data_IF_889001457502
#
_entry.id   IF_889001457502
#
_cell.length_a   1.000
_cell.length_b   1.000
_cell.length_c   1.000
_cell.angle_alpha   90.00
_cell.angle_beta   90.00
_cell.angle_gamma   90.00
#
_symmetry.space_group_name_H-M   'P 1'
#
loop_
_entity.id
_entity.type
_entity.pdbx_description
1 polymer ?
#
# COMPACT_ATOMS: atom_id res chain seq x y z
N UNK A 1 -0.66 27.21 -4.86
CA UNK A 1 -0.06 26.46 -3.76
C UNK A 1 -0.38 24.79 -4.26
N UNK A 2 1.02 24.06 -4.45
CA UNK A 2 1.01 22.77 -5.55
C UNK A 2 0.97 21.85 -4.09
N UNK A 3 0.33 20.62 -3.71
CA UNK A 3 0.77 19.79 -2.63
C UNK A 3 0.36 18.16 -2.94
N UNK A 4 0.77 17.30 -2.59
CA UNK A 4 0.31 16.25 -2.96
C UNK A 4 -1.28 15.69 -2.24
N UNK A 5 -2.02 15.18 -3.02
CA UNK A 5 -3.32 15.09 -2.92
C UNK A 5 -3.41 13.55 -2.98
N UNK A 6 -2.75 12.85 -3.88
CA UNK A 6 -2.96 11.42 -3.87
C UNK A 6 -1.82 10.34 -4.07
N UNK A 7 -1.34 9.29 -3.97
CA UNK A 7 -0.29 8.76 -4.48
C UNK A 7 -1.04 7.11 -4.85
N UNK A 8 -0.51 6.52 -5.95
CA UNK A 8 -1.33 5.72 -6.50
C UNK A 8 -0.48 4.27 -6.43
N UNK A 9 -0.92 2.78 -6.02
CA UNK A 9 -0.47 1.68 -6.03
C UNK A 9 -1.30 0.73 -7.03
N UNK A 10 -0.62 0.40 -8.06
CA UNK A 10 -1.39 -1.34 -8.95
C UNK A 10 -1.66 -2.07 -7.90
N UNK A 11 -3.18 -2.74 -8.00
CA UNK A 11 -3.41 -3.94 -7.22
C UNK A 11 -4.60 -4.63 -8.63
N UNK A 12 -4.48 -6.29 -8.24
CA UNK A 12 -4.65 -6.92 -8.90
C UNK A 12 -6.00 -7.19 -8.76
N UNK A 13 -7.43 -6.55 -7.75
CA UNK A 13 -8.09 -7.23 -6.64
C UNK A 13 -8.57 -5.67 -5.78
N UNK A 14 -9.12 -5.00 -6.38
CA UNK A 14 -9.45 -3.91 -5.72
C UNK A 14 -10.31 -4.01 -4.48
N UNK A 15 -11.08 -5.47 -4.43
CA UNK A 15 -11.90 -5.38 -3.21
C UNK A 15 -11.10 -6.33 -2.55
N UNK A 16 -9.58 -7.06 -2.96
CA UNK A 16 -8.99 -8.07 -1.26
C UNK A 16 -8.11 -6.90 -1.32
N UNK A 17 -7.44 -5.70 -2.24
CA UNK A 17 -6.82 -5.02 -1.85
C UNK A 17 -7.92 -3.71 -1.02
N UNK A 18 -8.82 -3.35 -0.66
CA UNK A 18 -9.49 -2.76 0.18
C UNK A 18 -9.89 -3.18 1.78
N UNK A 19 -10.29 -4.77 1.46
CA UNK A 19 -10.21 -5.55 2.73
C UNK A 19 -8.90 -5.36 3.50
N UNK A 20 -7.49 -5.65 2.58
CA UNK A 20 -6.24 -5.89 3.46
C UNK A 20 -6.36 -4.62 4.03
N UNK A 21 -6.37 -2.87 3.07
CA UNK A 21 -5.57 -2.13 3.75
C UNK A 21 -7.30 -1.34 4.93
N UNK A 22 -8.13 -1.70 4.97
CA UNK A 22 -9.25 -1.54 6.16
C UNK A 22 -9.12 -2.51 7.20
N UNK A 23 -9.01 -3.69 6.90
CA UNK A 23 -9.21 -4.47 8.07
C UNK A 23 -8.02 -5.05 8.97
N UNK A 24 -6.95 -5.04 8.16
CA UNK A 24 -5.88 -5.00 8.53
C UNK A 24 -4.90 -4.32 8.91
N UNK A 25 -4.80 -3.35 8.10
CA UNK A 25 -3.83 -2.17 8.41
C UNK A 25 -4.95 -0.72 8.95
N UNK A 26 -6.34 -1.10 9.43
CA UNK A 26 -7.00 -0.29 10.00
C UNK A 26 -7.32 0.95 9.30
N UNK A 27 -6.63 1.22 7.77
CA UNK A 27 -7.23 2.79 7.21
C UNK A 27 -8.81 3.05 7.01
N UNK A 28 -9.08 3.90 6.76
CA UNK A 28 -10.54 4.39 6.08
C UNK A 28 -10.41 4.27 4.74
N UNK A 29 -11.69 4.37 3.97
CA UNK A 29 -11.49 4.83 2.56
C UNK A 29 -12.28 6.03 2.54
N UNK A 30 -11.36 6.35 1.44
CA UNK A 30 -11.11 8.02 1.19
C UNK A 30 -12.34 8.11 0.16
N UNK A 31 -12.54 7.83 -0.83
CA UNK A 31 -13.46 7.73 -1.97
C UNK A 31 -13.24 5.98 -2.78
N UNK A 32 -14.53 5.69 -2.93
CA UNK A 32 -15.28 4.57 -3.92
C UNK A 32 -16.23 4.84 -4.20
N UNK A 33 -15.65 5.28 -5.88
CA UNK A 33 -16.75 5.46 -6.72
C UNK A 33 -16.65 4.81 -8.17
N UNK A 34 -17.79 4.51 -8.46
CA UNK A 34 -17.31 3.75 -10.18
C UNK A 34 -18.32 4.42 -11.05
N UNK A 35 -17.43 4.57 -12.27
CA UNK A 35 -18.04 5.47 -12.84
C UNK A 35 -18.70 4.60 -14.65
N UNK A 36 -19.70 4.79 -14.83
CA UNK A 36 -20.18 3.47 -15.77
C UNK A 36 -19.86 4.06 -17.24
N UNK A 37 -19.64 6.01 -17.46
CA UNK A 37 -19.49 6.38 -18.53
C UNK A 37 -18.34 5.87 -19.03
N UNK A 38 -17.26 5.26 -17.90
CA UNK A 38 -15.85 4.94 -18.21
C UNK A 38 -15.47 4.05 -18.13
N UNK A 39 -16.71 2.85 -18.43
CA UNK A 39 -16.38 1.61 -18.78
C UNK A 39 -16.73 0.83 -17.19
N UNK A 40 -17.25 1.64 -16.33
CA UNK A 40 -17.49 1.17 -14.98
C UNK A 40 -15.78 1.19 -14.37
N UNK A 41 -15.15 2.49 -14.47
CA UNK A 41 -14.03 2.85 -13.96
C UNK A 41 -14.08 2.53 -12.38
N UNK A 42 -13.27 2.26 -11.28
CA UNK A 42 -13.21 2.28 -10.33
C UNK A 42 -11.99 3.44 -9.17
N UNK A 43 -12.51 4.56 -8.83
CA UNK A 43 -11.66 5.35 -8.00
C UNK A 43 -11.95 4.69 -7.09
N UNK A 44 -10.80 3.81 -5.71
CA UNK A 44 -10.68 3.90 -4.92
C UNK A 44 -9.65 4.16 -3.96
N UNK A 45 -9.89 4.30 -3.42
CA UNK A 45 -8.45 5.15 -2.18
C UNK A 45 -8.46 5.28 -0.56
N UNK A 46 -8.03 4.97 -0.05
CA UNK A 46 -7.76 4.59 1.24
C UNK A 46 -6.69 5.65 1.69
N UNK A 47 -6.82 5.49 3.08
CA UNK A 47 -5.49 5.92 3.53
C UNK A 47 -5.75 6.04 5.80
N UNK A 48 -5.07 6.11 6.09
CA UNK A 48 -5.02 6.36 7.56
C UNK A 48 -5.81 7.43 8.21
N UNK A 49 -6.36 7.32 9.04
CA UNK A 49 -7.34 8.15 9.98
C UNK A 49 -6.65 9.16 10.01
N UNK A 50 -5.34 9.64 10.76
CA UNK A 50 -4.62 10.50 11.75
C UNK A 50 -4.09 11.07 10.33
N UNK A 51 -4.03 10.57 8.79
CA UNK A 51 -3.09 11.47 7.95
C UNK A 51 -4.22 11.98 6.91
N UNK A 52 -5.36 12.54 7.17
CA UNK A 52 -6.66 13.07 6.29
C UNK A 52 -6.27 13.70 4.90
N UNK A 53 -4.74 14.17 4.83
CA UNK A 53 -4.46 15.31 3.75
C UNK A 53 -3.93 14.42 2.56
N UNK A 54 -3.79 12.77 2.42
CA UNK A 54 -3.37 12.10 1.73
C UNK A 54 -3.97 10.81 1.20
N UNK A 55 -4.59 10.22 0.41
CA UNK A 55 -4.57 8.98 0.30
C UNK A 55 -3.59 8.31 -0.66
N UNK A 56 -4.09 6.89 -0.92
CA UNK A 56 -3.44 5.66 -1.47
C UNK A 56 -4.62 5.73 -2.79
N UNK A 57 -4.14 5.71 -3.66
CA UNK A 57 -4.94 5.30 -4.95
C UNK A 57 -4.77 3.53 -5.47
N UNK A 58 -5.72 3.13 -4.72
CA UNK A 58 -5.66 1.17 -4.95
C UNK A 58 -6.22 1.09 -6.05
N UNK A 59 -5.35 1.26 -7.92
CA UNK A 59 -6.31 1.17 -9.19
C UNK A 59 -5.52 -0.42 -9.95
N UNK A 60 -6.81 -0.43 -10.24
CA UNK A 60 -6.89 -1.95 -10.76
C UNK A 60 -5.78 -1.51 -12.10
N UNK A 61 -5.20 -2.50 -12.94
CA UNK A 61 -3.91 -2.55 -13.83
C UNK A 61 -5.50 -2.45 -14.74
N UNK A 62 -5.32 -1.41 -15.80
CA UNK A 62 -5.86 -1.38 -16.72
C UNK A 62 -5.89 -2.51 -18.41
N UNK A 63 -6.36 -2.10 -19.28
CA UNK A 63 -6.47 -3.14 -20.20
C UNK A 63 -6.28 -2.61 -21.35
N UNK A 64 -6.23 -2.82 -22.78
CA UNK A 64 -5.80 -1.66 -24.01
C UNK A 64 -7.07 -0.86 -24.11
N UNK A 65 -7.26 0.08 -24.31
CA UNK A 65 -6.01 1.17 -25.24
C UNK A 65 -4.73 1.32 -24.19
N UNK A 66 -5.31 1.36 -22.89
CA UNK A 66 -4.61 2.43 -22.03
C UNK A 66 -3.17 1.87 -21.59
N UNK A 67 -3.19 0.25 -21.39
CA UNK A 67 -2.18 -0.27 -21.45
C UNK A 67 -1.82 -1.56 -22.06
N UNK A 68 -0.92 -1.94 -22.93
CA UNK A 68 -1.16 -2.88 -23.34
C UNK A 68 -0.86 -3.90 -23.04
N UNK A 69 -1.03 -5.29 -23.29
CA UNK A 69 -1.07 -6.93 -22.80
C UNK A 69 0.57 -6.86 -22.04
N UNK A 70 1.50 -6.51 -23.02
CA UNK A 70 2.78 -6.78 -22.42
C UNK A 70 2.83 -5.87 -21.36
N UNK A 71 2.92 -4.65 -21.88
CA UNK A 71 3.36 -3.73 -20.32
C UNK A 71 1.87 -4.23 -18.70
N UNK A 72 1.20 -4.80 -19.01
CA UNK A 72 0.67 -5.56 -18.23
C UNK A 72 1.10 -6.22 -17.51
N UNK A 73 1.47 -7.23 -18.47
CA UNK A 73 2.22 -8.02 -17.53
C UNK A 73 3.37 -8.08 -17.46
N UNK A 74 4.24 -7.32 -17.35
CA UNK A 74 5.51 -7.25 -16.95
C UNK A 74 5.22 -6.21 -15.54
N UNK A 75 4.09 -5.13 -15.26
CA UNK A 75 3.65 -4.92 -14.10
C UNK A 75 3.22 -5.95 -13.38
N UNK A 76 2.49 -6.66 -13.61
CA UNK A 76 2.10 -8.28 -12.84
C UNK A 76 3.60 -8.65 -12.22
N UNK A 77 4.15 -8.98 -13.21
CA UNK A 77 5.76 -9.75 -12.64
C UNK A 77 6.51 -8.90 -11.71
N UNK A 78 7.13 -7.56 -11.81
CA UNK A 78 7.34 -6.75 -11.01
C UNK A 78 6.79 -6.53 -9.73
N UNK A 79 5.43 -6.71 -9.55
CA UNK A 79 4.28 -6.79 -8.43
C UNK A 79 4.69 -8.03 -7.87
N UNK A 80 4.69 -9.31 -8.23
CA UNK A 80 4.97 -10.78 -7.96
C UNK A 80 6.07 -10.74 -7.01
N UNK A 81 7.11 -9.72 -7.67
CA UNK A 81 8.34 -9.58 -6.89
C UNK A 81 8.88 -8.98 -5.98
N UNK A 82 7.63 -7.55 -6.08
CA UNK A 82 8.15 -6.94 -4.88
C UNK A 82 8.60 -5.45 -5.15
N UNK A 83 8.67 -5.72 -6.78
CA UNK A 83 9.31 -4.51 -6.91
C UNK A 83 8.59 -3.68 -7.86
N UNK A 84 7.08 -3.49 -7.96
CA UNK A 84 6.31 -2.31 -9.17
C UNK A 84 6.09 -0.92 -7.84
N UNK A 85 5.51 -1.53 -6.41
CA UNK A 85 5.42 -0.37 -5.53
C UNK A 85 6.49 -0.48 -4.22
N UNK A 86 6.30 0.53 -3.54
CA UNK A 86 6.97 0.45 -1.90
C UNK A 86 5.66 1.47 -1.33
N UNK A 87 5.47 1.29 -0.53
CA UNK A 87 4.97 2.44 1.01
C UNK A 87 6.09 2.31 1.94
N UNK A 88 6.39 3.59 2.34
CA UNK A 88 7.64 3.55 3.99
C UNK A 88 6.29 3.93 4.96
N UNK A 89 5.82 3.06 5.72
CA UNK A 89 4.92 3.78 6.84
C UNK A 89 5.84 3.83 7.89
N UNK A 90 5.39 4.65 9.21
CA UNK A 90 6.43 4.96 9.77
C UNK A 90 5.24 4.70 10.93
N UNK A 91 6.43 4.19 12.13
CA UNK A 91 5.39 3.47 13.50
C UNK A 91 6.46 3.88 14.71
N UNK A 92 5.56 4.41 16.23
CA UNK A 92 6.53 4.96 17.05
C UNK A 92 6.68 3.56 17.53
N UNK A 93 6.03 2.31 17.36
CA UNK A 93 6.73 0.83 17.77
C UNK A 93 6.42 -0.09 16.94
N UNK A 94 7.80 -0.51 16.27
CA UNK A 94 7.45 -1.53 15.57
C UNK A 94 7.32 -2.99 15.41
N UNK A 95 7.91 -3.16 17.12
CA UNK A 95 7.31 -4.03 17.42
C UNK A 95 6.01 -4.36 18.11
N UNK A 96 5.25 -3.53 18.21
CA UNK A 96 3.79 -3.72 18.53
C UNK A 96 3.13 -3.74 17.63
N UNK A 97 3.89 -2.60 16.30
CA UNK A 97 2.98 -2.70 15.29
C UNK A 97 3.22 -3.99 14.69
N UNK A 98 4.30 -5.06 14.47
CA UNK A 98 4.05 -5.75 14.10
C UNK A 98 3.23 -7.25 14.89
N UNK A 99 3.35 -7.40 16.04
CA UNK A 99 2.31 -8.15 16.69
C UNK A 99 0.88 -7.69 16.34
N UNK A 100 0.74 -6.43 16.44
CA UNK A 100 -1.03 -6.32 15.88
C UNK A 100 -1.68 -6.68 14.84
N UNK A 101 -0.17 -6.27 13.74
CA UNK A 101 -0.46 -6.72 12.14
C UNK A 101 -0.64 -8.05 12.38
N UNK A 102 0.52 -8.76 12.50
CA UNK A 102 0.71 -10.77 12.63
C UNK A 102 -0.82 -10.92 13.29
N UNK A 103 -0.75 -10.52 14.20
CA UNK A 103 -2.80 -11.05 15.25
C UNK A 103 -3.87 -10.95 13.99
N UNK A 104 -3.65 -9.95 12.83
CA UNK A 104 -5.32 -9.67 12.23
C UNK A 104 -4.66 -10.55 11.30
N UNK A 105 -3.19 -11.60 10.93
CA UNK A 105 -3.16 -12.51 9.27
C UNK A 105 -2.34 -11.89 8.47
N UNK A 106 -1.03 -10.53 8.92
CA UNK A 106 -0.91 -9.78 8.29
C UNK A 106 0.85 -11.07 8.19
N UNK A 107 1.42 -11.28 6.67
CA UNK A 107 2.29 -12.22 6.79
C UNK A 107 3.57 -11.45 6.69
N UNK A 108 4.51 -11.45 7.84
CA UNK A 108 5.68 -10.28 7.28
C UNK A 108 6.80 -10.95 6.44
N UNK A 109 7.59 -10.20 5.76
CA UNK A 109 8.55 -11.06 4.28
C UNK A 109 10.04 -10.92 5.46
N UNK A 110 9.99 -9.92 6.54
CA UNK A 110 11.21 -9.64 7.33
C UNK A 110 10.85 -8.70 8.58
N UNK A 111 11.01 -9.60 9.85
CA UNK A 111 10.32 -9.39 10.93
C UNK A 111 11.47 -8.24 11.17
N UNK A 112 10.72 -7.74 12.00
CA UNK A 112 11.76 -6.33 12.85
C UNK A 112 12.95 -6.42 13.25
N UNK A 113 13.95 -5.40 12.79
CA UNK A 113 15.13 -5.75 12.44
C UNK A 113 15.70 -4.63 13.33
N UNK A 114 16.71 -4.35 14.05
CA UNK A 114 17.55 -3.08 14.32
C UNK A 114 18.41 -2.57 13.02
N UNK A 115 18.62 -1.22 12.81
CA UNK A 115 19.13 -1.07 11.33
C UNK A 115 19.44 0.07 12.16
N UNK A 116 20.82 1.01 10.94
CA UNK A 116 21.52 1.69 11.41
C UNK A 116 20.45 3.26 11.53
N UNK A 117 19.34 3.13 10.85
CA UNK A 117 17.72 4.15 11.00
C UNK A 117 17.32 4.18 11.62
N UNK A 118 16.44 2.69 12.51
CA UNK A 118 15.45 2.66 13.35
C UNK A 118 15.53 0.82 13.09
N UNK A 119 14.25 0.86 13.93
CA UNK A 119 13.91 -0.62 13.70
C UNK A 119 13.10 -1.08 12.71
N UNK A 120 13.09 -1.72 11.52
CA UNK A 120 12.41 -2.03 10.53
C UNK A 120 11.72 -3.22 10.17
N UNK A 121 11.09 -3.65 9.89
CA UNK A 121 10.00 -4.81 9.50
C UNK A 121 9.55 -4.67 7.60
N UNK A 122 9.00 -5.60 6.96
CA UNK A 122 8.81 -5.74 5.78
C UNK A 122 7.28 -6.91 5.79
N UNK A 123 6.34 -6.20 5.19
CA UNK A 123 5.11 -6.82 4.62
C UNK A 123 4.73 -6.76 3.25
N UNK A 124 3.76 -7.58 2.22
CA UNK A 124 3.66 -7.41 1.07
C UNK A 124 2.00 -7.37 0.80
N UNK A 125 1.25 -6.47 0.52
CA UNK A 125 0.01 -6.35 0.52
C UNK A 125 -0.61 -6.97 -0.69
N UNK A 126 -1.92 -7.53 -0.84
CA UNK A 126 -2.12 -9.06 -1.81
C UNK A 126 -2.05 -9.62 -3.46
N UNK A 127 -1.47 -7.92 -3.47
CA UNK A 127 -0.97 -7.49 -5.10
C UNK A 127 0.79 -7.90 -4.93
N UNK A 128 1.38 -7.96 -3.93
CA UNK A 128 2.55 -8.21 -3.74
C UNK A 128 3.51 -6.72 -4.14
N UNK A 129 2.58 -5.31 -3.48
CA UNK A 129 3.29 -4.17 -2.71
C UNK A 129 4.06 -3.93 -2.07
N UNK A 130 5.45 -3.44 -1.71
CA UNK A 130 6.22 -3.90 -0.73
C UNK A 130 5.82 -3.04 0.11
N UNK A 131 5.37 -3.33 1.39
CA UNK A 131 5.67 -1.93 2.43
C UNK A 131 6.65 -2.47 3.82
N UNK A 132 7.02 -1.41 3.80
CA UNK A 132 7.54 -1.30 4.97
C UNK A 132 7.81 -0.41 5.71
N UNK A 133 8.02 -1.14 7.46
CA UNK A 133 7.23 -0.59 8.42
C UNK A 133 8.35 -0.04 9.34
N UNK A 134 8.68 0.98 9.51
CA UNK A 134 9.93 1.64 10.16
C UNK A 134 9.48 2.48 11.27
N UNK A 135 10.46 2.63 12.40
CA UNK A 135 10.87 3.03 13.81
C UNK A 135 11.92 3.81 13.58
N UNK A 136 11.38 5.09 13.30
CA UNK A 136 12.78 5.77 13.13
C UNK A 136 13.13 6.08 14.19
N UNK A 137 14.61 6.05 14.11
CA UNK A 137 15.89 6.12 15.45
C UNK A 137 16.05 8.01 15.26
N UNK A 138 15.76 8.64 16.43
CA UNK A 138 16.19 10.04 16.79
C UNK A 138 17.80 9.92 16.88
N UNK A 139 17.72 10.56 15.21
CA UNK A 139 19.27 10.94 15.11
C UNK A 139 19.55 12.06 15.84
N UNK A 140 20.23 12.44 17.10
CA UNK A 140 20.74 13.89 17.43
C UNK A 140 22.17 14.58 16.76
N UNK A 141 21.66 15.18 16.00
CA UNK A 141 22.63 16.01 15.29
C UNK A 141 23.50 16.78 16.33
#
# INVERSE_FOLDING_TARGET
MIRIGNVQLWVHDQDAALAFYTDKLGWEVRSDVTVPEMGNFRWLSVGPAEQPDIAVVLMAIPGPPIMDDATAASVTDLMSKGFAGTIFLSTEDCHRAYRQLSSRGVEFVEEPETRPYGIDAAFRDPSGNHIRLTQEQTVSV
#
